data_IF_528843207934
#
_entry.id   IF_528843207934
#
_cell.length_a   1.000
_cell.length_b   1.000
_cell.length_c   1.000
_cell.angle_alpha   90.00
_cell.angle_beta   90.00
_cell.angle_gamma   90.00
#
_symmetry.space_group_name_H-M   'P 1'
#
loop_
_entity.id
_entity.type
_entity.pdbx_description
1 polymer ?
#
# COMPACT_ATOMS: atom_id res chain seq x y z
N UNK A 1 17.20 -30.21 14.12
CA UNK A 1 15.88 -29.83 13.87
C UNK A 1 15.45 -29.54 14.92
N UNK A 2 14.24 -28.21 15.06
CA UNK A 2 13.82 -27.47 16.01
C UNK A 2 12.84 -28.55 16.63
N UNK A 3 12.63 -28.26 17.77
CA UNK A 3 11.32 -28.57 18.89
C UNK A 3 9.71 -28.43 18.13
N UNK A 4 10.51 -27.10 17.21
CA UNK A 4 9.33 -26.54 17.15
C UNK A 4 8.84 -27.51 15.31
N UNK A 5 9.88 -27.73 14.58
CA UNK A 5 9.43 -28.41 13.41
C UNK A 5 9.01 -30.14 13.61
N UNK A 6 10.19 -30.46 14.85
CA UNK A 6 8.68 -31.68 15.66
C UNK A 6 7.84 -31.70 15.58
N UNK A 7 6.83 -30.67 16.43
CA UNK A 7 5.38 -30.65 16.48
C UNK A 7 4.76 -31.10 14.77
N UNK A 8 5.39 -30.08 14.10
CA UNK A 8 4.95 -29.89 12.79
C UNK A 8 4.99 -31.36 11.58
N UNK A 9 5.60 -32.14 12.20
CA UNK A 9 5.89 -33.23 11.48
C UNK A 9 5.50 -34.15 11.93
N UNK A 10 5.74 -34.28 13.38
CA UNK A 10 5.17 -35.60 14.10
C UNK A 10 2.93 -36.08 13.85
N UNK A 11 3.12 -37.10 14.35
CA UNK A 11 1.74 -37.36 14.61
C UNK A 11 1.22 -36.74 16.04
N UNK A 12 -0.34 -36.62 15.86
CA UNK A 12 -0.99 -35.86 16.80
C UNK A 12 -1.09 -36.83 18.02
N UNK A 13 -0.13 -36.77 19.24
CA UNK A 13 -0.75 -37.03 20.54
C UNK A 13 -1.61 -36.97 21.41
N UNK A 14 -2.63 -37.46 21.18
CA UNK A 14 -4.23 -37.69 21.74
C UNK A 14 -3.86 -37.16 23.28
N UNK A 15 -5.10 -36.57 24.02
CA UNK A 15 -5.29 -35.82 25.58
C UNK A 15 -6.48 -36.90 25.87
N UNK A 16 -6.25 -37.90 27.13
CA UNK A 16 -7.37 -39.08 26.91
C UNK A 16 -8.39 -38.54 27.73
N UNK A 17 -8.13 -37.86 28.82
CA UNK A 17 -9.23 -37.24 29.55
C UNK A 17 -9.09 -35.70 29.82
N UNK A 18 -10.30 -34.70 30.02
CA UNK A 18 -10.68 -33.65 29.99
C UNK A 18 -9.79 -33.12 31.11
N UNK A 19 -9.40 -33.66 32.13
CA UNK A 19 -8.62 -33.26 33.80
C UNK A 19 -7.30 -33.11 33.24
N UNK A 20 -6.78 -34.02 32.77
CA UNK A 20 -5.71 -34.07 31.93
C UNK A 20 -5.20 -32.97 31.33
N UNK A 21 -6.52 -32.37 30.39
CA UNK A 21 -6.42 -31.44 29.61
C UNK A 21 -6.21 -30.00 30.05
N UNK A 22 -7.27 -30.04 30.91
CA UNK A 22 -7.21 -28.72 31.91
C UNK A 22 -6.13 -28.96 33.34
N UNK A 23 -5.14 -29.91 33.20
CA UNK A 23 -4.45 -29.38 34.07
C UNK A 23 -3.10 -29.22 33.50
N UNK A 24 -2.80 -29.54 31.93
CA UNK A 24 -1.77 -29.22 31.09
C UNK A 24 -2.12 -27.66 30.59
N UNK A 25 -3.46 -27.03 30.67
CA UNK A 25 -3.72 -25.61 30.41
C UNK A 25 -3.63 -24.80 31.87
N UNK A 26 -3.88 -25.37 32.34
CA UNK A 26 -3.21 -24.38 33.48
C UNK A 26 -1.84 -24.37 33.62
N UNK A 27 -1.10 -25.47 33.54
CA UNK A 27 0.40 -25.15 33.35
C UNK A 27 0.95 -24.44 32.43
N UNK A 28 0.38 -24.46 31.30
CA UNK A 28 0.90 -23.73 30.16
C UNK A 28 0.57 -22.18 30.42
N UNK A 29 -0.65 -22.19 31.09
CA UNK A 29 -1.17 -20.55 31.32
C UNK A 29 -0.15 -20.02 32.53
N UNK A 30 0.38 -20.94 33.16
CA UNK A 30 1.79 -20.49 33.89
C UNK A 30 3.01 -20.27 33.39
N UNK A 31 3.17 -20.57 31.78
CA UNK A 31 4.43 -20.30 31.18
C UNK A 31 5.12 -21.48 31.36
N UNK A 32 4.33 -23.14 31.52
CA UNK A 32 5.57 -24.45 31.86
C UNK A 32 5.53 -24.94 30.11
N UNK A 33 6.76 -24.35 29.67
CA UNK A 33 7.19 -24.57 28.01
C UNK A 33 6.67 -26.53 28.13
N UNK A 34 7.12 -27.05 28.80
CA UNK A 34 6.48 -28.45 28.24
C UNK A 34 4.97 -28.65 27.98
N UNK A 35 4.23 -28.21 29.27
CA UNK A 35 3.19 -28.56 29.09
C UNK A 35 2.59 -28.04 27.67
N UNK A 36 2.82 -26.77 27.31
CA UNK A 36 2.70 -25.85 26.09
C UNK A 36 2.85 -27.40 24.92
N UNK A 37 4.27 -27.67 25.00
CA UNK A 37 4.87 -28.39 23.79
C UNK A 37 3.85 -29.60 24.01
N UNK A 38 3.23 -30.54 24.68
CA UNK A 38 2.58 -31.22 24.65
C UNK A 38 0.74 -31.19 24.52
N UNK A 39 0.50 -29.64 25.09
CA UNK A 39 -0.88 -29.55 23.78
C UNK A 39 -0.64 -29.28 22.34
N UNK A 40 0.70 -28.91 21.97
CA UNK A 40 1.17 -28.08 20.72
C UNK A 40 0.67 -29.92 19.95
N UNK A 41 1.41 -30.85 20.00
CA UNK A 41 1.30 -31.69 19.95
C UNK A 41 0.02 -32.66 19.55
N UNK A 42 -0.79 -32.01 20.27
CA UNK A 42 -2.19 -32.66 20.47
C UNK A 42 -2.73 -32.08 19.41
N UNK A 43 -3.03 -30.19 19.69
CA UNK A 43 -3.85 -30.13 18.66
C UNK A 43 -2.81 -29.74 17.21
N UNK A 44 -2.00 -30.17 16.62
CA UNK A 44 -1.20 -30.13 15.71
C UNK A 44 -2.12 -30.21 14.49
N UNK A 45 -3.18 -31.22 14.86
CA UNK A 45 -3.60 -31.57 13.48
C UNK A 45 -4.92 -30.06 13.13
N UNK A 46 -5.40 -30.06 14.04
CA UNK A 46 -6.40 -28.57 13.99
C UNK A 46 -5.65 -27.35 13.09
N UNK A 47 -4.09 -27.10 13.75
CA UNK A 47 -3.46 -26.18 13.34
C UNK A 47 -3.02 -26.48 12.20
N UNK A 48 -2.60 -27.33 11.62
CA UNK A 48 -2.59 -28.07 9.88
C UNK A 48 -3.93 -27.76 9.23
N UNK A 49 -5.21 -27.99 9.73
CA UNK A 49 -6.32 -27.89 9.19
C UNK A 49 -6.63 -26.59 8.91
N UNK A 50 -6.02 -25.61 10.01
CA UNK A 50 -6.43 -24.22 9.69
C UNK A 50 -5.51 -23.54 8.65
N UNK A 51 -4.39 -23.65 8.77
CA UNK A 51 -3.15 -23.37 7.54
C UNK A 51 -3.65 -23.72 6.03
N UNK A 52 -4.02 -24.80 6.06
CA UNK A 52 -4.70 -25.28 4.60
C UNK A 52 -5.06 -24.63 3.24
N UNK A 53 -5.81 -23.22 4.08
CA UNK A 53 -6.59 -22.29 3.38
C UNK A 53 -5.60 -21.24 2.80
N UNK A 54 -4.27 -20.59 3.57
CA UNK A 54 -3.48 -19.52 3.93
C UNK A 54 -2.30 -19.95 2.72
N UNK A 55 -1.61 -21.08 2.78
CA UNK A 55 -0.72 -21.64 1.79
C UNK A 55 -0.36 -21.04 0.54
N UNK A 56 -2.04 -20.72 0.07
CA UNK A 56 -1.71 -19.82 -1.07
C UNK A 56 -1.44 -18.56 -1.21
N UNK A 57 -1.48 -17.51 0.33
CA UNK A 57 -1.29 -16.26 0.44
C UNK A 57 0.01 -16.09 1.38
N UNK A 58 0.32 -16.85 1.96
CA UNK A 58 1.34 -17.14 3.34
C UNK A 58 2.37 -18.00 2.81
N UNK A 59 4.01 -18.07 3.12
CA UNK A 59 4.38 -18.94 3.11
C UNK A 59 4.04 -19.73 4.29
N UNK A 60 4.29 -21.20 3.99
CA UNK A 60 4.59 -22.33 5.02
C UNK A 60 4.96 -21.41 6.26
N UNK A 61 6.21 -21.31 6.49
CA UNK A 61 6.52 -21.31 7.78
C UNK A 61 5.83 -19.98 8.37
N UNK A 62 5.92 -18.82 7.77
CA UNK A 62 4.47 -17.97 8.32
C UNK A 62 3.45 -18.47 8.71
N UNK A 63 2.62 -19.50 8.31
CA UNK A 63 1.55 -20.18 8.33
C UNK A 63 1.61 -20.91 9.62
N UNK A 64 2.73 -21.47 9.74
CA UNK A 64 3.18 -22.42 10.55
C UNK A 64 3.16 -21.62 12.03
N UNK A 65 4.00 -20.64 11.96
CA UNK A 65 4.20 -19.77 12.97
C UNK A 65 3.14 -18.63 13.57
N UNK A 66 2.44 -17.96 12.55
CA UNK A 66 0.99 -17.31 12.83
C UNK A 66 0.26 -18.65 13.79
N UNK A 67 -0.30 -19.53 13.07
CA UNK A 67 -1.12 -20.81 13.59
C UNK A 67 -0.45 -20.65 15.04
N UNK A 68 0.37 -20.94 15.14
CA UNK A 68 0.81 -21.39 16.86
C UNK A 68 0.81 -20.19 17.83
N UNK A 69 1.11 -18.99 17.35
CA UNK A 69 0.84 -17.21 18.24
C UNK A 69 -0.78 -17.83 18.51
N UNK A 70 -1.69 -17.77 17.64
CA UNK A 70 -2.82 -17.60 17.64
C UNK A 70 -3.17 -19.26 18.60
N UNK A 71 -2.67 -20.34 19.09
CA UNK A 71 -2.97 -21.20 19.46
C UNK A 71 -2.57 -20.96 20.90
N UNK A 72 -1.10 -20.06 21.02
CA UNK A 72 -1.03 -19.59 22.75
C UNK A 72 -1.96 -18.55 22.89
N UNK A 73 -2.28 -17.42 22.30
CA UNK A 73 -3.42 -16.99 22.41
C UNK A 73 -5.35 -17.44 23.40
N UNK A 74 -4.96 -18.53 22.39
CA UNK A 74 -6.07 -19.58 22.77
C UNK A 74 -5.60 -19.94 24.45
N UNK A 75 -4.74 -20.60 24.36
CA UNK A 75 -4.48 -21.04 25.60
C UNK A 75 -4.48 -19.76 26.81
N UNK A 76 -4.02 -19.03 26.66
CA UNK A 76 -4.24 -17.63 27.62
C UNK A 76 -5.89 -17.56 27.77
N UNK A 77 -6.45 -17.39 26.71
CA UNK A 77 -7.74 -16.95 27.07
C UNK A 77 -8.96 -17.58 27.55
N UNK A 78 -9.14 -18.92 27.20
CA UNK A 78 -9.55 -20.22 27.56
C UNK A 78 -10.43 -19.91 29.28
N UNK A 79 -11.30 -20.33 29.05
CA UNK A 79 -12.02 -19.77 30.68
C UNK A 79 -12.81 -21.45 31.11
N UNK A 80 -11.46 -21.71 31.86
CA UNK A 80 -11.86 -23.13 32.21
C UNK A 80 -13.48 -23.91 33.43
N UNK A 81 -14.10 -22.33 33.70
CA UNK A 81 -15.08 -22.13 34.30
C UNK A 81 -16.12 -22.75 33.53
N UNK A 82 -16.00 -22.41 32.39
CA UNK A 82 -17.21 -22.38 31.29
C UNK A 82 -16.82 -23.62 30.35
N UNK A 83 -15.58 -24.21 30.21
CA UNK A 83 -15.70 -25.55 29.04
C UNK A 83 -14.15 -25.63 29.85
N UNK A 84 -14.22 -27.27 29.53
CA UNK A 84 -13.03 -28.43 30.07
C UNK A 84 -12.35 -28.55 28.71
N UNK A 85 -12.62 -28.30 27.51
CA UNK A 85 -11.99 -28.95 26.13
C UNK A 85 -11.40 -27.33 25.49
N UNK A 86 -10.11 -27.49 25.20
CA UNK A 86 -9.10 -26.32 24.25
C UNK A 86 -10.24 -26.39 22.63
N UNK A 87 -11.03 -27.62 22.21
CA UNK A 87 -11.14 -27.61 21.18
C UNK A 87 -12.58 -26.58 20.79
N UNK A 88 -13.08 -26.22 21.89
CA UNK A 88 -14.17 -25.09 21.79
C UNK A 88 -14.05 -23.85 21.59
N UNK A 89 -12.72 -23.34 21.92
CA UNK A 89 -12.38 -21.71 21.37
C UNK A 89 -11.29 -21.85 20.56
N UNK A 90 -10.37 -23.27 20.54
CA UNK A 90 -9.12 -22.59 19.71
C UNK A 90 -9.29 -22.37 18.08
N UNK A 91 -10.25 -22.28 16.92
CA UNK A 91 -10.54 -22.04 16.14
C UNK A 91 -10.62 -20.50 15.44
N UNK A 92 -11.24 -19.67 16.36
CA UNK A 92 -11.71 -18.52 16.44
C UNK A 92 -9.94 -18.01 16.33
N UNK A 93 -9.26 -18.10 17.56
CA UNK A 93 -7.89 -17.57 18.05
C UNK A 93 -7.21 -17.86 16.82
N UNK A 94 -6.95 -19.55 15.81
CA UNK A 94 -6.02 -19.48 15.17
C UNK A 94 -6.33 -18.85 13.65
N UNK A 95 -7.93 -18.85 13.42
CA UNK A 95 -8.04 -17.81 12.27
C UNK A 95 -7.83 -16.31 12.16
N UNK A 96 -8.03 -15.77 13.73
CA UNK A 96 -7.77 -14.29 13.37
C UNK A 96 -5.97 -14.27 13.35
N UNK A 97 -5.30 -14.91 13.96
CA UNK A 97 -4.07 -14.89 13.56
C UNK A 97 -3.51 -14.52 12.65
N UNK A 98 -3.89 -16.10 11.99
CA UNK A 98 -3.79 -16.52 10.58
C UNK A 98 -4.26 -14.99 9.05
N UNK A 99 -5.24 -14.78 10.06
CA UNK A 99 -6.12 -13.63 8.95
C UNK A 99 -4.69 -11.99 9.25
N UNK A 100 -4.52 -11.95 10.42
CA UNK A 100 -3.74 -10.83 10.75
C UNK A 100 -2.00 -10.67 9.99
N UNK A 101 -1.40 -12.68 9.84
CA UNK A 101 -0.41 -12.89 9.58
C UNK A 101 -0.84 -12.58 7.99
N UNK A 102 -1.58 -13.02 7.12
CA UNK A 102 -1.62 -13.01 5.74
C UNK A 102 -1.92 -11.31 5.79
N UNK A 103 -2.50 -10.65 6.29
CA UNK A 103 -2.59 -9.03 6.05
C UNK A 103 -1.87 -8.18 6.05
N UNK A 104 -0.38 -8.76 7.03
CA UNK A 104 0.69 -8.29 7.14
C UNK A 104 1.53 -8.63 5.97
N UNK A 105 2.34 -9.97 5.37
CA UNK A 105 2.56 -10.67 4.11
C UNK A 105 1.96 -9.91 3.10
N UNK A 106 1.32 -8.85 3.04
CA UNK A 106 0.39 -8.30 1.54
C UNK A 106 1.77 -7.11 1.46
N UNK A 107 2.87 -7.02 1.40
CA UNK A 107 3.69 -6.72 0.46
C UNK A 107 3.19 -5.60 -0.53
N UNK A 108 3.11 -4.44 0.30
CA UNK A 108 2.88 -3.03 -0.76
C UNK A 108 1.81 -2.42 -0.01
N UNK A 109 0.46 -2.44 -0.10
CA UNK A 109 -0.57 -1.62 0.25
C UNK A 109 -1.20 -2.40 0.74
N UNK A 110 -1.76 -2.25 2.10
CA UNK A 110 -3.21 -2.90 2.98
C UNK A 110 -4.47 -2.10 2.49
N UNK A 111 -5.10 -2.71 2.22
CA UNK A 111 -6.96 -2.41 1.95
C UNK A 111 -7.64 -3.09 3.02
N UNK A 112 -8.34 -2.19 3.93
CA UNK A 112 -9.43 -2.91 5.33
C UNK A 112 -10.28 -4.39 4.29
N UNK A 113 -10.65 -5.26 5.20
CA UNK A 113 -10.89 -6.27 4.32
C UNK A 113 -12.43 -6.00 4.05
N UNK A 114 -13.53 -5.04 4.73
CA UNK A 114 -14.71 -4.90 4.64
C UNK A 114 -14.27 -3.76 3.00
N UNK A 115 -13.62 -3.07 2.91
CA UNK A 115 -12.84 -2.18 1.39
C UNK A 115 -12.84 -3.03 0.24
N UNK A 116 -12.31 -4.36 0.98
CA UNK A 116 -11.88 -5.22 -0.14
C UNK A 116 -13.23 -6.06 -0.41
N UNK A 117 -13.90 -6.31 0.26
CA UNK A 117 -14.91 -7.74 0.40
C UNK A 117 -15.67 -6.58 -0.76
N UNK A 118 -16.64 -4.86 -0.23
CA UNK A 118 -16.70 -4.35 -1.38
C UNK A 118 -16.78 -4.05 -2.34
N UNK A 119 -15.47 -3.72 -2.78
CA UNK A 119 -14.60 -3.88 -4.31
C UNK A 119 -14.88 -4.61 -5.02
N UNK A 120 -14.79 -6.57 -4.37
CA UNK A 120 -14.82 -7.49 -5.26
C UNK A 120 -16.39 -7.79 -6.23
N UNK A 121 -16.92 -7.27 -4.72
CA UNK A 121 -18.63 -7.28 -5.54
C UNK A 121 -19.39 -6.15 -6.07
N UNK A 122 -18.25 -4.91 -6.29
CA UNK A 122 -18.89 -3.72 -6.99
C UNK A 122 -18.37 -4.84 -8.71
N UNK A 123 -16.96 -5.37 -8.83
CA UNK A 123 -16.49 -5.54 -9.79
C UNK A 123 -16.95 -6.88 -10.33
N UNK A 124 -17.87 -7.65 -9.78
CA UNK A 124 -18.24 -8.83 -10.07
C UNK A 124 -19.85 -8.39 -10.61
N UNK A 125 -20.37 -7.00 -10.09
CA UNK A 125 -21.52 -7.16 -10.68
C UNK A 125 -21.22 -6.11 -11.47
N UNK A 126 -20.53 -5.70 -11.99
CA UNK A 126 -20.09 -5.06 -13.56
C UNK A 126 -19.04 -6.23 -14.41
N UNK A 127 -19.09 -7.87 -14.49
CA UNK A 127 -18.77 -8.76 -15.01
C UNK A 127 -16.74 -8.51 -15.30
N UNK A 128 -16.17 -8.47 -14.11
CA UNK A 128 -15.37 -7.75 -13.90
C UNK A 128 -14.48 -6.50 -15.04
N UNK A 129 -15.34 -5.50 -15.59
CA UNK A 129 -15.12 -4.52 -16.08
C UNK A 129 -14.50 -3.91 -14.88
N UNK A 130 -13.37 -2.90 -14.77
CA UNK A 130 -13.03 -2.11 -13.97
C UNK A 130 -14.02 -0.66 -14.36
N UNK A 131 -13.92 -0.05 -15.37
CA UNK A 131 -14.31 1.59 -15.71
C UNK A 131 -15.71 0.87 -15.74
N UNK A 132 -16.46 0.19 -15.74
CA UNK A 132 -17.70 0.12 -15.70
C UNK A 132 -18.56 -0.24 -13.75
N UNK A 133 -17.34 -0.90 -13.20
CA UNK A 133 -17.17 -0.97 -11.95
C UNK A 133 -17.40 0.30 -11.53
N UNK A 134 -16.05 1.28 -11.90
CA UNK A 134 -15.70 2.05 -10.93
C UNK A 134 -17.15 3.38 -10.94
N UNK A 135 -17.71 3.59 -11.70
CA UNK A 135 -18.79 4.05 -12.44
C UNK A 135 -19.98 3.60 -11.38
N UNK A 136 -19.44 2.35 -11.02
CA UNK A 136 -20.89 1.14 -10.08
C UNK A 136 -20.71 1.79 -8.98
N UNK A 137 -19.53 1.72 -8.60
CA UNK A 137 -19.10 2.27 -6.82
C UNK A 137 -19.78 2.96 -5.88
N UNK A 138 -20.53 4.34 -6.98
CA UNK A 138 -20.99 5.24 -5.89
C UNK A 138 -22.00 4.54 -5.50
N UNK A 139 -22.78 3.82 -6.20
CA UNK A 139 -24.22 2.91 -5.57
C UNK A 139 -24.45 1.89 -4.13
N UNK A 140 -23.03 1.69 -4.05
CA UNK A 140 -22.44 0.44 -3.15
C UNK A 140 -21.66 1.47 -1.80
N UNK A 141 -22.23 2.86 -1.86
CA UNK A 141 -21.37 3.79 -1.02
C UNK A 141 -20.09 3.85 -1.10
N UNK A 142 -19.22 3.39 -1.99
CA UNK A 142 -17.60 3.39 -2.12
C UNK A 142 -17.51 5.14 -3.62
N UNK A 143 -16.84 5.75 -3.07
CA UNK A 143 -16.68 6.63 -4.09
C UNK A 143 -15.65 6.19 -5.62
N UNK A 144 -15.84 6.81 -6.57
CA UNK A 144 -15.27 5.90 -7.55
C UNK A 144 -13.70 6.19 -7.75
N UNK A 145 -13.15 7.65 -7.02
CA UNK A 145 -11.91 7.52 -6.70
C UNK A 145 -11.18 6.56 -6.02
N UNK A 146 -11.92 6.38 -4.90
CA UNK A 146 -11.95 5.28 -3.95
C UNK A 146 -11.49 3.65 -4.59
N UNK A 147 -12.69 3.37 -5.49
CA UNK A 147 -12.84 1.93 -6.23
C UNK A 147 -11.21 2.09 -6.93
N UNK A 148 -10.81 3.50 -7.86
CA UNK A 148 -9.68 3.29 -8.32
C UNK A 148 -8.11 2.87 -7.34
N UNK A 149 -8.40 3.87 -5.82
CA UNK A 149 -7.35 3.52 -5.19
C UNK A 149 -7.52 2.07 -4.70
N UNK A 150 -8.50 1.43 -4.67
CA UNK A 150 -8.52 0.03 -4.36
C UNK A 150 -7.96 -0.67 -5.58
N UNK A 151 -8.05 -0.34 -6.23
CA UNK A 151 -8.04 -1.47 -7.78
C UNK A 151 -6.33 -1.11 -7.89
N UNK A 152 -5.69 -0.28 -8.03
CA UNK A 152 -4.75 0.26 -8.27
C UNK A 152 -3.36 -0.79 -6.67
N UNK A 153 -3.99 -0.61 -5.73
CA UNK A 153 -3.20 -1.38 -4.35
C UNK A 153 -3.83 -2.56 -4.85
N UNK A 154 -4.82 -3.17 -5.57
CA UNK A 154 -4.70 -4.71 -6.12
C UNK A 154 -3.90 -5.30 -7.15
N UNK A 155 -3.80 -4.43 -8.02
CA UNK A 155 -3.17 -4.30 -9.16
C UNK A 155 -1.57 -4.35 -8.98
N UNK A 156 -1.43 -3.19 -8.04
CA UNK A 156 0.35 -3.28 -8.04
C UNK A 156 1.00 -4.09 -7.57
N UNK A 157 0.58 -5.67 -6.64
CA UNK A 157 1.46 -6.49 -6.62
C UNK A 157 1.77 -7.45 -7.80
N UNK A 158 2.07 -6.65 -8.90
CA UNK A 158 3.20 -7.62 -9.89
C UNK A 158 4.38 -6.56 -9.66
N UNK A 159 5.26 -7.64 -9.24
CA UNK A 159 6.94 -6.67 -9.11
C UNK A 159 7.08 -6.54 -10.54
N UNK A 160 8.01 -5.27 -10.38
CA UNK A 160 9.05 -4.50 -11.13
C UNK A 160 9.56 -5.73 -12.04
N UNK A 161 10.36 -6.53 -11.56
CA UNK A 161 10.89 -7.53 -12.45
C UNK A 161 10.12 -8.26 -12.80
N UNK A 162 8.65 -8.66 -12.94
CA UNK A 162 7.81 -9.32 -13.86
C UNK A 162 7.79 -8.95 -14.69
N UNK A 163 7.41 -6.89 -14.52
CA UNK A 163 6.87 -6.21 -15.57
C UNK A 163 8.34 -6.21 -16.37
N UNK A 164 9.44 -5.92 -16.04
CA UNK A 164 10.59 -6.13 -16.58
C UNK A 164 10.62 -7.26 -17.63
N UNK A 165 10.85 -8.40 -17.18
CA UNK A 165 11.08 -9.06 -18.18
C UNK A 165 9.87 -9.87 -19.45
N UNK A 166 8.62 -9.18 -18.79
CA UNK A 166 7.64 -8.89 -19.58
C UNK A 166 7.74 -8.01 -21.06
N UNK A 167 8.22 -6.70 -20.58
CA UNK A 167 8.55 -5.50 -21.16
C UNK A 167 9.36 -4.53 -21.24
N UNK A 168 10.41 -5.43 -20.88
CA UNK A 168 11.85 -4.83 -20.93
C UNK A 168 11.98 -2.99 -20.56
N UNK A 169 12.64 -2.82 -20.95
CA UNK A 169 12.79 -0.98 -20.35
C UNK A 169 11.93 -0.44 -20.80
N UNK A 170 10.63 -0.76 -21.60
CA UNK A 170 9.81 0.19 -21.79
C UNK A 170 8.82 0.20 -20.30
N UNK A 171 8.91 -0.79 -19.47
CA UNK A 171 8.43 -0.79 -18.02
C UNK A 171 8.92 -0.20 -17.07
N UNK A 172 9.87 0.17 -17.53
CA UNK A 172 10.59 1.12 -16.36
C UNK A 172 10.82 2.65 -16.78
N UNK A 173 10.30 2.87 -18.28
CA UNK A 173 10.22 4.29 -18.72
C UNK A 173 8.89 4.48 -18.67
N UNK A 174 7.54 3.86 -18.32
CA UNK A 174 6.29 4.26 -17.74
C UNK A 174 6.45 5.02 -16.21
N UNK A 175 7.61 4.10 -15.01
CA UNK A 175 7.68 4.38 -13.81
C UNK A 175 9.07 5.33 -13.57
N UNK A 176 10.01 5.57 -14.60
CA UNK A 176 11.10 6.93 -14.89
C UNK A 176 10.72 7.80 -15.50
N UNK A 177 10.32 7.89 -16.40
CA UNK A 177 9.38 9.32 -17.21
C UNK A 177 9.06 10.00 -15.81
N UNK A 178 9.79 11.10 -15.36
CA UNK A 178 8.83 12.21 -14.85
C UNK A 178 8.05 12.94 -16.10
N UNK A 179 6.89 13.60 -15.49
CA UNK A 179 6.18 14.08 -16.32
C UNK A 179 6.98 15.78 -17.50
N UNK A 180 8.06 15.55 -17.50
CA UNK A 180 9.71 16.29 -17.74
C UNK A 180 9.97 15.98 -19.01
N UNK A 181 9.12 15.24 -20.14
CA UNK A 181 9.36 15.76 -21.29
C UNK A 181 9.28 17.13 -21.60
N UNK A 182 9.71 17.82 -20.69
CA UNK A 182 9.24 19.73 -20.83
C UNK A 182 10.07 19.93 -22.21
N UNK A 183 9.45 19.59 -23.49
CA UNK A 183 9.76 19.63 -24.62
C UNK A 183 10.85 20.27 -24.97
N UNK A 184 11.34 19.40 -26.21
CA UNK A 184 12.54 20.40 -26.54
C UNK A 184 11.78 21.68 -27.37
N UNK A 185 10.33 21.93 -27.88
CA UNK A 185 9.99 22.35 -28.38
C UNK A 185 9.31 23.56 -27.43
N UNK A 186 9.26 23.07 -26.21
CA UNK A 186 8.58 24.59 -25.03
C UNK A 186 10.08 25.33 -24.94
N UNK A 187 11.38 24.94 -24.78
CA UNK A 187 12.50 24.93 -24.80
C UNK A 187 12.82 26.14 -26.25
N UNK A 188 12.85 25.79 -27.04
CA UNK A 188 12.82 26.51 -28.58
C UNK A 188 11.66 27.94 -28.48
N UNK A 189 10.45 27.02 -27.89
CA UNK A 189 9.37 28.57 -27.90
C UNK A 189 9.46 29.75 -27.31
N UNK A 190 10.11 29.18 -25.32
CA UNK A 190 10.76 30.08 -24.46
C UNK A 190 11.50 30.71 -25.30
N UNK A 191 12.64 30.36 -26.25
CA UNK A 191 13.91 30.97 -26.31
C UNK A 191 13.47 32.42 -27.57
N UNK A 192 12.65 31.57 -28.21
CA UNK A 192 11.96 32.49 -29.40
C UNK A 192 11.32 33.53 -28.39
N UNK A 193 10.56 33.54 -27.37
CA UNK A 193 9.65 34.08 -26.49
C UNK A 193 10.71 35.23 -26.42
N UNK A 194 11.92 34.95 -25.87
CA UNK A 194 12.32 35.40 -24.79
C UNK A 194 13.52 36.70 -25.90
N UNK A 195 13.69 36.42 -27.22
CA UNK A 195 14.49 36.97 -28.37
C UNK A 195 13.18 37.92 -28.85
N UNK A 196 11.73 38.02 -28.61
CA UNK A 196 11.17 39.43 -29.12
C UNK A 196 10.97 40.46 -27.92
N UNK A 197 12.06 40.04 -27.17
CA UNK A 197 11.74 41.17 -26.36
C UNK A 197 13.06 42.12 -25.92
N UNK A 198 13.14 43.39 -25.36
CA UNK A 198 14.29 44.15 -25.02
C UNK A 198 14.72 43.39 -23.62
N UNK A 199 16.22 43.94 -23.04
CA UNK A 199 16.89 43.04 -22.09
C UNK A 199 15.61 43.39 -21.26
N UNK A 200 15.46 45.29 -20.76
CA UNK A 200 15.04 45.33 -19.35
C UNK A 200 13.58 44.09 -18.99
N UNK A 201 12.65 44.00 -19.97
CA UNK A 201 11.91 42.98 -20.42
C UNK A 201 12.22 41.28 -20.36
N UNK A 202 13.20 41.37 -20.70
CA UNK A 202 13.73 39.93 -20.54
C UNK A 202 14.01 39.33 -18.86
N UNK A 203 14.57 40.42 -18.40
CA UNK A 203 15.10 40.42 -17.27
C UNK A 203 14.07 40.59 -15.87
N UNK A 204 12.89 41.84 -16.08
CA UNK A 204 11.86 41.34 -15.29
C UNK A 204 11.10 39.96 -15.84
N UNK A 205 10.64 39.32 -16.88
CA UNK A 205 10.26 37.95 -17.09
C UNK A 205 11.37 36.62 -16.43
N UNK A 206 12.10 36.76 -16.74
CA UNK A 206 12.88 35.95 -16.23
C UNK A 206 13.17 35.71 -14.39
N UNK A 207 13.19 37.15 -14.02
CA UNK A 207 13.26 36.86 -12.36
C UNK A 207 11.51 36.91 -11.97
N UNK A 208 10.51 37.25 -12.81
CA UNK A 208 9.24 36.79 -12.30
C UNK A 208 8.57 35.33 -12.18
N UNK A 209 8.82 34.68 -13.48
CA UNK A 209 8.84 33.20 -13.47
C UNK A 209 10.16 32.18 -13.28
N UNK A 210 10.81 32.91 -12.63
CA UNK A 210 12.09 31.87 -11.74
C UNK A 210 13.16 31.38 -12.72
N UNK A 211 13.31 31.85 -14.15
CA UNK A 211 14.10 31.66 -15.08
C UNK A 211 15.41 31.71 -14.62
N UNK A 212 15.58 32.49 -13.53
CA UNK A 212 16.82 33.27 -12.86
C UNK A 212 17.12 32.15 -11.42
N UNK A 213 16.86 32.15 -10.57
CA UNK A 213 17.09 31.45 -9.04
C UNK A 213 16.20 30.42 -8.60
N UNK A 214 15.49 30.13 -9.99
CA UNK A 214 14.45 28.92 -9.24
C UNK A 214 13.15 29.58 -8.95
N UNK A 215 13.02 29.65 -8.00
CA UNK A 215 11.85 31.11 -7.72
C UNK A 215 11.33 32.31 -7.79
N UNK A 216 9.91 31.88 -8.14
CA UNK A 216 9.31 33.42 -8.60
C UNK A 216 9.77 34.73 -7.46
N UNK A 217 9.70 35.66 -8.45
CA UNK A 217 9.99 36.64 -7.35
C UNK A 217 8.80 37.42 -8.03
N UNK A 218 8.59 38.47 -5.94
CA UNK A 218 7.05 38.96 -6.50
C UNK A 218 7.29 41.02 -7.24
N UNK A 219 6.52 41.23 -8.35
CA UNK A 219 6.86 42.98 -8.82
C UNK A 219 7.46 43.36 -7.76
N UNK A 220 7.05 43.65 -7.28
CA UNK A 220 8.14 44.82 -5.55
C UNK A 220 9.08 44.36 -5.56
N UNK A 221 9.65 43.20 -4.88
CA UNK A 221 11.33 43.21 -4.76
C UNK A 221 11.73 43.12 -6.46
N UNK A 222 11.30 42.56 -7.66
CA UNK A 222 11.87 42.92 -8.58
C UNK A 222 12.31 44.45 -8.83
N UNK A 223 11.27 45.53 -8.33
CA UNK A 223 11.25 46.78 -8.17
C UNK A 223 12.66 47.40 -7.69
N UNK A 224 12.48 46.71 -6.44
CA UNK A 224 13.84 46.93 -5.02
C UNK A 224 15.05 46.62 -6.23
N UNK A 225 15.15 45.42 -6.46
CA UNK A 225 16.72 44.81 -7.01
C UNK A 225 16.92 45.64 -8.62
N UNK A 226 15.94 46.59 -9.23
CA UNK A 226 15.89 46.89 -10.31
C UNK A 226 15.93 48.55 -10.51
N UNK A 227 15.51 49.39 -9.18
CA UNK A 227 15.47 50.66 -8.91
C UNK A 227 14.12 51.06 -9.33
N UNK A 228 13.07 50.30 -10.11
CA UNK A 228 11.48 50.96 -10.43
C UNK A 228 10.97 50.58 -9.56
N UNK A 229 9.87 51.29 -9.88
CA UNK A 229 8.72 50.66 -8.93
C UNK A 229 7.49 49.46 -9.17
N UNK A 230 7.30 49.03 -8.13
CA UNK A 230 6.12 48.03 -8.09
C UNK A 230 5.59 48.05 -9.91
N UNK A 231 4.97 49.11 -9.95
CA UNK A 231 3.70 49.60 -11.07
C UNK A 231 4.72 49.19 -12.48
N UNK A 232 6.13 50.15 -12.53
CA UNK A 232 6.85 50.04 -13.94
C UNK A 232 7.07 48.28 -13.88
N UNK A 233 7.34 47.31 -13.04
CA UNK A 233 7.47 46.35 -13.15
C UNK A 233 6.58 45.36 -13.75
N UNK A 234 5.05 45.70 -13.25
CA UNK A 234 3.92 45.02 -13.72
C UNK A 234 3.62 45.68 -15.16
N UNK A 235 3.97 46.32 -15.33
CA UNK A 235 3.67 47.20 -16.65
C UNK A 235 4.79 46.57 -17.78
N UNK A 236 6.23 46.54 -17.29
CA UNK A 236 6.93 46.17 -18.17
C UNK A 236 6.52 44.77 -18.39
N UNK A 237 6.15 43.60 -17.52
CA UNK A 237 6.07 42.50 -17.65
C UNK A 237 4.69 42.49 -18.38
N UNK A 238 3.67 43.07 -18.21
CA UNK A 238 2.46 43.16 -19.68
C UNK A 238 2.98 43.14 -20.56
N UNK A 239 3.37 44.15 -20.86
CA UNK A 239 4.34 44.67 -22.47
C UNK A 239 5.05 43.49 -22.71
N UNK A 240 5.89 42.90 -22.10
CA UNK A 240 6.47 41.61 -22.64
C UNK A 240 5.84 40.38 -23.04
N UNK A 241 5.42 40.11 -22.17
CA UNK A 241 4.13 39.18 -22.55
C UNK A 241 3.66 39.16 -23.55
N UNK A 242 2.30 40.83 -23.83
CA UNK A 242 1.98 40.62 -25.07
C UNK A 242 2.57 40.46 -26.46
N UNK A 243 4.21 41.05 -26.25
CA UNK A 243 5.43 41.25 -27.79
C UNK A 243 5.59 39.58 -27.66
N UNK A 244 6.05 38.78 -26.54
CA UNK A 244 6.20 37.32 -26.66
C UNK A 244 5.07 36.57 -27.15
N UNK A 245 3.60 37.28 -27.14
CA UNK A 245 2.47 36.45 -27.70
C UNK A 245 2.33 36.66 -28.91
N UNK A 246 2.74 38.22 -29.75
CA UNK A 246 2.88 38.47 -30.68
C UNK A 246 3.31 37.70 -31.77
N UNK A 247 4.92 37.77 -30.94
CA UNK A 247 5.85 36.46 -31.91
C UNK A 247 6.24 34.89 -32.19
N UNK A 248 5.00 34.71 -31.12
CA UNK A 248 4.93 33.25 -31.07
C UNK A 248 4.14 32.96 -32.15
N UNK A 249 3.09 33.66 -32.15
CA UNK A 249 1.51 33.58 -32.75
C UNK A 249 1.86 33.74 -34.41
N UNK A 250 2.47 34.31 -34.60
CA UNK A 250 3.04 34.44 -35.90
C UNK A 250 3.46 33.50 -36.94
#
# INVERSE_FOLDING_TARGET
MSAFDAIWSGSARHIETADDEVALIERAKAGDEPAILRLAESYVSHMRKAITRYTRVLPLDDARQAAFVGFLEAIRAVDLAKTDRLVSIVRPYLINALDAASSEAREGFSVPTRTLERFYNILAQADGDPAAAAKLAPRYEMRESTFWDVYAAVTANESLESALDAQGDAALHAVTSPAEIVDAEDRVLVDLAFAAVNELEREVCRLYYGFTEYDTVPDAEIGHRLGFSRLKVQRTRQRALTDMRMTIAA
#
